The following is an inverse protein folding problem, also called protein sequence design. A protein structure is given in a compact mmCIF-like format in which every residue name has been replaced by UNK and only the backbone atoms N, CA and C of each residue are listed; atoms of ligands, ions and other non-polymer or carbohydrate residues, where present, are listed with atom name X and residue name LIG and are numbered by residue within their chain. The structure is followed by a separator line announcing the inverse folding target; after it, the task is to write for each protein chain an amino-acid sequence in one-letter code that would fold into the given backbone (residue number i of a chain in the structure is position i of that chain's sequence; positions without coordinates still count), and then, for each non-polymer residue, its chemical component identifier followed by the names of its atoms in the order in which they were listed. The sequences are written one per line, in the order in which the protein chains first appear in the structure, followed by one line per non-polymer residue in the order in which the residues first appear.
data_IF_623115552435
#
_entry.id   IF_623115552435
#
_cell.length_a   1.000
_cell.length_b   1.000
_cell.length_c   1.000
_cell.angle_alpha   90.00
_cell.angle_beta   90.00
_cell.angle_gamma   90.00
#
_symmetry.space_group_name_H-M   'P 1'
#
loop_
_entity.id
_entity.type
_entity.pdbx_description
1 polymer ?
#
# COMPACT_ATOMS: atom_id res chain seq x y z
N UNK A 1 -13.26 23.17 5.97
CA UNK A 1 -11.96 21.91 7.20
C UNK A 1 -11.59 21.17 6.36
N UNK A 2 -10.25 20.77 6.44
CA UNK A 2 -9.51 20.42 5.68
C UNK A 2 -9.19 19.13 6.99
N UNK A 3 -9.31 18.02 7.33
CA UNK A 3 -8.79 17.02 8.18
C UNK A 3 -7.22 16.97 8.01
N UNK A 4 -6.63 17.14 9.07
CA UNK A 4 -5.29 16.86 9.01
C UNK A 4 -5.15 15.69 9.76
N UNK A 5 -4.41 14.90 8.46
CA UNK A 5 -3.84 13.52 8.71
C UNK A 5 -3.28 13.43 9.91
N UNK A 6 -3.92 12.93 11.13
CA UNK A 6 -2.85 12.16 12.33
C UNK A 6 -1.65 11.95 12.22
N UNK A 7 -0.61 12.85 12.22
CA UNK A 7 0.59 12.61 11.78
C UNK A 7 1.10 11.54 13.36
N UNK A 8 1.57 10.66 12.90
CA UNK A 8 2.80 10.15 13.75
C UNK A 8 2.78 8.81 14.49
N UNK A 9 1.70 7.42 13.92
CA UNK A 9 1.81 6.68 13.72
C UNK A 9 3.26 5.98 13.18
N UNK A 10 3.63 5.38 13.42
CA UNK A 10 4.99 4.25 12.54
C UNK A 10 4.15 3.57 11.36
N UNK A 11 4.54 3.17 10.48
CA UNK A 11 3.99 1.88 10.12
C UNK A 11 5.11 0.52 10.62
N UNK A 12 3.67 -0.12 10.98
CA UNK A 12 3.96 -1.31 11.94
C UNK A 12 3.93 -2.66 10.81
N UNK A 13 4.73 -3.62 10.85
CA UNK A 13 4.99 -4.58 10.16
C UNK A 13 3.51 -5.53 9.66
N UNK A 14 2.64 -5.13 10.24
CA UNK A 14 0.96 -6.02 9.93
C UNK A 14 0.62 -5.28 8.80
N UNK A 15 0.63 -3.60 8.91
CA UNK A 15 0.26 -2.60 7.92
C UNK A 15 1.18 -2.68 6.99
N UNK A 16 2.44 -3.23 7.02
CA UNK A 16 3.54 -3.28 5.84
C UNK A 16 3.03 -4.52 5.09
N UNK A 17 2.71 -5.92 5.84
CA UNK A 17 2.72 -7.14 5.01
C UNK A 17 0.97 -7.13 4.52
N UNK A 18 -0.01 -6.25 5.11
CA UNK A 18 -1.48 -5.90 4.27
C UNK A 18 -0.99 -4.84 3.16
N UNK A 19 -0.23 -4.13 2.77
CA UNK A 19 0.36 -3.10 1.83
C UNK A 19 0.64 -3.72 0.78
N UNK A 20 1.35 -4.74 0.99
CA UNK A 20 2.33 -5.67 0.49
C UNK A 20 1.59 -6.47 -0.11
N UNK A 21 0.42 -7.30 -0.04
CA UNK A 21 -0.49 -8.28 -0.13
C UNK A 21 -1.43 -7.59 -1.04
N UNK A 22 -2.33 -6.21 -0.44
CA UNK A 22 -2.62 -5.34 -1.64
C UNK A 22 -2.24 -4.67 -2.95
N UNK A 23 -0.92 -4.53 -2.91
CA UNK A 23 -0.29 -3.90 -3.92
C UNK A 23 -0.41 -5.21 -4.96
N UNK A 24 0.45 -6.57 -4.38
CA UNK A 24 0.04 -7.67 -5.34
C UNK A 24 -0.85 -8.19 -5.67
N UNK A 25 -2.37 -8.53 -4.91
CA UNK A 25 -3.69 -8.59 -5.35
C UNK A 25 -3.91 -7.62 -6.69
N UNK A 26 -3.52 -6.41 -6.56
CA UNK A 26 -3.81 -5.18 -7.44
C UNK A 26 -2.95 -5.43 -9.21
N UNK A 27 -2.06 -5.75 -8.97
CA UNK A 27 -1.11 -6.42 -9.92
C UNK A 27 -1.26 -7.50 -10.53
N UNK A 28 -1.63 -7.84 -10.05
CA UNK A 28 -2.46 -9.76 -10.74
C UNK A 28 -3.88 -9.40 -11.05
N UNK A 29 -4.22 -8.37 -11.03
CA UNK A 29 -5.81 -8.16 -11.59
C UNK A 29 -5.30 -8.34 -13.08
N UNK A 30 -6.18 -9.28 -13.74
CA UNK A 30 -6.33 -9.29 -15.22
C UNK A 30 -7.26 -8.28 -16.02
N UNK A 31 -8.08 -8.18 -15.36
CA UNK A 31 -9.37 -7.49 -16.08
C UNK A 31 -9.47 -6.19 -16.15
N UNK A 32 -8.53 -5.45 -15.21
CA UNK A 32 -8.39 -3.67 -15.50
C UNK A 32 -7.34 -3.75 -16.45
N UNK A 33 -6.33 -4.58 -16.61
CA UNK A 33 -5.09 -4.65 -17.05
C UNK A 33 -4.07 -3.32 -16.37
N UNK A 34 -2.73 -2.96 -17.82
CA UNK A 34 -1.95 -2.23 -17.45
C UNK A 34 -1.85 -0.59 -17.62
N UNK A 35 -3.22 -0.12 -18.10
CA UNK A 35 -3.59 0.79 -18.23
C UNK A 35 -4.22 1.68 -17.17
N UNK A 36 -3.77 1.46 -16.06
CA UNK A 36 -4.33 2.89 -14.70
C UNK A 36 -3.30 3.32 -14.61
N UNK A 37 -4.25 5.07 -14.04
CA UNK A 37 -3.27 6.13 -13.62
C UNK A 37 -2.83 5.54 -12.48
N UNK A 38 -1.25 6.21 -12.09
CA UNK A 38 -0.95 5.77 -11.02
C UNK A 38 -1.80 6.16 -9.73
N UNK A 39 -2.73 7.59 -9.92
CA UNK A 39 -3.45 7.58 -8.75
C UNK A 39 -4.83 6.59 -8.43
N UNK A 40 -4.98 6.24 -10.08
CA UNK A 40 -6.22 5.00 -9.79
C UNK A 40 -5.56 3.88 -9.10
N UNK A 41 -3.88 2.92 -9.74
CA UNK A 41 -3.30 2.08 -8.66
C UNK A 41 -3.76 2.34 -7.08
N UNK A 42 -3.41 3.50 -6.75
CA UNK A 42 -2.95 3.36 -5.01
C UNK A 42 -4.57 3.66 -4.52
N UNK A 43 -5.59 4.42 -5.28
CA UNK A 43 -6.53 4.20 -4.62
C UNK A 43 -7.06 2.79 -4.57
N UNK A 44 -6.92 2.03 -5.28
CA UNK A 44 -7.64 0.59 -5.38
C UNK A 44 -6.36 0.22 -4.45
N UNK A 45 -5.46 0.03 -4.26
CA UNK A 45 -4.22 -0.34 -3.33
C UNK A 45 -4.97 -0.15 -1.61
N UNK A 46 -5.20 1.15 -1.29
CA UNK A 46 -5.78 1.74 -0.31
C UNK A 46 -6.64 0.45 0.04
N UNK A 47 -7.92 0.88 -0.80
CA UNK A 47 -9.07 0.26 -0.59
C UNK A 47 -9.24 -1.40 -0.11
N UNK A 48 -8.31 -1.77 -0.83
CA UNK A 48 -7.86 -3.58 -0.81
C UNK A 48 -6.93 -3.67 0.61
N UNK A 49 -6.46 -2.76 0.85
CA UNK A 49 -5.34 -2.84 2.46
C UNK A 49 -6.28 -3.19 3.38
N UNK A 50 -7.33 -1.54 3.19
CA UNK A 50 -8.49 -1.59 4.17
C UNK A 50 -9.28 -2.72 4.43
N UNK A 51 -9.73 -3.98 3.50
CA UNK A 51 -10.69 -4.78 3.24
C UNK A 51 -9.71 -5.93 4.21
N UNK A 52 -8.48 -6.16 4.29
CA UNK A 52 -7.90 -6.86 5.02
C UNK A 52 -7.83 -7.08 6.21
N UNK A 53 -8.47 -5.91 7.11
CA UNK A 53 -9.07 -5.86 8.08
C UNK A 53 -10.01 -5.98 8.90
N UNK A 54 -10.86 -6.88 7.76
CA UNK A 54 -12.19 -7.63 7.73
C UNK A 54 -12.96 -6.43 8.86
N UNK A 55 -13.08 -5.63 9.05
CA UNK A 55 -14.45 -4.67 9.81
C UNK A 55 -14.10 -4.39 11.02
N UNK A 56 -12.35 -5.00 11.56
CA UNK A 56 -11.92 -3.74 12.40
C UNK A 56 -11.38 -2.78 12.02
N UNK A 57 -11.46 -1.41 12.92
CA UNK A 57 -10.80 -0.31 12.61
C UNK A 57 -9.29 -0.22 12.64
N UNK A 58 -8.71 -0.28 11.26
CA UNK A 58 -7.31 -0.45 11.26
C UNK A 58 -6.73 0.44 11.97
N UNK A 59 -5.88 0.40 12.97
CA UNK A 59 -5.02 1.65 14.24
C UNK A 59 -5.28 3.18 13.72
N UNK A 60 -4.74 2.94 12.24
CA UNK A 60 -4.51 4.19 11.59
C UNK A 60 -4.93 3.98 10.08
N UNK A 61 -5.87 5.38 9.66
CA UNK A 61 -7.13 5.14 8.44
C UNK A 61 -5.49 6.16 7.42
N UNK A 62 -5.03 4.96 6.93
CA UNK A 62 -3.94 5.09 5.94
C UNK A 62 -4.72 5.60 4.27
N UNK A 63 -4.74 6.85 3.87
CA UNK A 63 -5.13 7.27 2.33
C UNK A 63 -3.64 7.15 1.69
N UNK A 64 -4.59 6.70 0.71
CA UNK A 64 -3.58 6.00 -1.00
C UNK A 64 -1.94 7.22 -1.20
N UNK A 65 -2.29 8.06 -0.31
CA UNK A 65 -0.70 8.95 -1.10
C UNK A 65 0.09 7.97 0.61
N UNK A 66 -0.56 7.75 1.36
CA UNK A 66 0.38 7.47 2.44
C UNK A 66 1.17 6.15 2.04
N UNK A 67 -0.34 5.14 1.55
CA UNK A 67 0.49 3.66 0.99
C UNK A 67 1.45 3.92 -0.27
N UNK A 68 1.39 4.89 -1.20
CA UNK A 68 1.68 4.93 -1.86
C UNK A 68 3.29 5.70 -1.61
N UNK A 69 3.71 6.02 -0.39
CA UNK A 69 5.09 7.14 -0.14
C UNK A 69 5.50 6.01 0.86
N UNK A 70 4.96 5.25 1.39
CA UNK A 70 5.47 4.08 2.09
C UNK A 70 6.06 3.17 1.10
N UNK A 71 5.09 2.65 -0.04
CA UNK A 71 5.54 1.16 -1.03
C UNK A 71 6.67 2.16 -2.02
N UNK A 72 6.78 2.85 -2.43
CA UNK A 72 7.89 3.77 -3.05
C UNK A 72 9.40 3.65 -1.89
N UNK A 73 9.09 4.57 -0.86
CA UNK A 73 10.67 5.03 -0.08
C UNK A 73 10.55 3.35 0.92
N UNK A 74 9.72 2.73 0.83
CA UNK A 74 10.23 1.59 1.93
C UNK A 74 10.35 0.67 1.81
N UNK A 75 9.34 -0.04 1.02
CA UNK A 75 8.94 -1.45 0.88
C UNK A 75 9.60 -1.69 -0.54
N UNK A 76 9.58 -1.17 -1.30
CA UNK A 76 9.74 -1.25 -3.03
C UNK A 76 11.71 -1.32 -3.08
N UNK A 77 12.50 -0.55 -2.02
CA UNK A 77 13.55 -0.71 -2.42
C UNK A 77 13.91 -1.49 -1.63
N UNK A 78 13.80 -2.00 -0.50
CA UNK A 78 14.24 -3.60 0.24
C UNK A 78 13.90 -4.56 -0.92
N UNK A 79 12.49 -4.75 -1.16
CA UNK A 79 12.76 -5.82 -2.00
C UNK A 79 13.57 -5.92 -3.32
N UNK A 80 13.78 -4.80 -4.09
CA UNK A 80 15.11 -4.62 -4.75
C UNK A 80 16.22 -5.10 -4.48
N UNK A 81 16.68 -4.64 -2.97
CA UNK A 81 17.68 -5.20 -2.67
C UNK A 81 17.66 -6.47 -2.02
N UNK A 82 16.88 -7.20 -2.03
CA UNK A 82 16.92 -8.81 -2.24
C UNK A 82 17.02 -9.12 -3.61
N UNK A 83 16.75 -8.80 -4.58
CA UNK A 83 17.00 -8.56 -5.88
C UNK A 83 18.20 -8.61 -6.39
N UNK A 84 18.83 -7.78 -5.97
CA UNK A 84 20.37 -7.85 -6.17
C UNK A 84 21.38 -8.39 -5.64
N UNK A 85 20.97 -9.17 -4.32
CA UNK A 85 21.55 -9.92 -3.81
C UNK A 85 21.58 -11.59 -4.25
N UNK A 86 20.41 -11.97 -5.06
CA UNK A 86 20.33 -13.21 -5.65
C UNK A 86 21.09 -13.08 -7.31
N UNK A 87 21.10 -11.96 -7.67
CA UNK A 87 22.28 -12.22 -8.79
C UNK A 87 23.81 -12.18 -8.48
#
# INVERSE_FOLDING_TARGET
MASSAMKGRAWTRKEDEALCKAYRWISEDSVRGISQTSEGVWTRVSKKYLEFYEGTIPPNTRNHESCSSRWKKHLHPSLNKWHQALQ
#
